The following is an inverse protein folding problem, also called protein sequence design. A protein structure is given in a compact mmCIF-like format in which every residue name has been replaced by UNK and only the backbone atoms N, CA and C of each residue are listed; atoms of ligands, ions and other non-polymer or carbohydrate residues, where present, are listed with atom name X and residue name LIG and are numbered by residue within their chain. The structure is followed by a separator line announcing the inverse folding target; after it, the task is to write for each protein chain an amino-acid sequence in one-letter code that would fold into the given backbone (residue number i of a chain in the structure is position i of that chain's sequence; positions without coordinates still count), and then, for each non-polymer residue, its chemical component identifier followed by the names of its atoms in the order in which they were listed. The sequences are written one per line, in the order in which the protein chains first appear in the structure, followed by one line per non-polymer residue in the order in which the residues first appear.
data_IF_945002057632
#
_entry.id   IF_945002057632
#
_cell.length_a   1.000
_cell.length_b   1.000
_cell.length_c   1.000
_cell.angle_alpha   90.00
_cell.angle_beta   90.00
_cell.angle_gamma   90.00
#
_symmetry.space_group_name_H-M   'P 1'
#
loop_
_entity.id
_entity.type
_entity.pdbx_description
1 polymer ?
#
# COMPACT_ATOMS: atom_id res chain seq x y z
N UNK A 1 -4.86 -12.57 -7.22
CA UNK A 1 -4.23 -11.82 -7.19
C UNK A 1 -4.66 -10.75 -5.76
N UNK A 2 -3.41 -10.43 -5.06
CA UNK A 2 -3.96 -10.49 -3.67
C UNK A 2 -4.77 -8.83 -3.42
N UNK A 3 -4.57 -7.54 -3.91
CA UNK A 3 -5.16 -6.54 -4.41
C UNK A 3 -6.84 -7.03 -4.12
N UNK A 4 -7.38 -8.16 -4.66
CA UNK A 4 -9.28 -8.53 -4.46
C UNK A 4 -9.26 -8.62 -3.35
N UNK A 5 -8.10 -9.42 -2.62
CA UNK A 5 -8.33 -10.14 -1.48
C UNK A 5 -8.28 -9.57 -0.20
N UNK A 6 -8.05 -8.02 -0.43
CA UNK A 6 -8.12 -6.78 0.51
C UNK A 6 -9.46 -6.83 1.23
N UNK A 7 -9.91 -6.94 2.53
CA UNK A 7 -11.04 -6.74 2.97
C UNK A 7 -11.67 -4.99 3.03
N UNK A 8 -12.79 -5.15 2.40
CA UNK A 8 -13.75 -3.87 2.57
C UNK A 8 -14.02 -3.76 3.89
N UNK A 9 -14.32 -2.56 4.67
CA UNK A 9 -15.15 -2.11 5.57
C UNK A 9 -13.86 -1.69 6.77
N UNK A 10 -12.61 -1.69 6.14
CA UNK A 10 -11.93 -1.67 7.46
C UNK A 10 -11.21 -0.04 7.55
N UNK A 11 -10.85 0.13 8.74
CA UNK A 11 -10.48 2.04 8.87
C UNK A 11 -9.30 2.04 7.69
N UNK A 12 -9.73 3.30 7.36
CA UNK A 12 -8.34 3.30 6.20
C UNK A 12 -6.71 3.71 7.37
N UNK A 13 -5.60 3.76 6.78
CA UNK A 13 -4.56 4.23 7.49
C UNK A 13 -3.87 5.57 7.62
N UNK A 14 -3.48 5.71 8.49
CA UNK A 14 -2.46 7.76 8.65
C UNK A 14 -2.89 8.21 7.52
N UNK A 15 -2.86 7.81 6.16
CA UNK A 15 -3.22 8.23 4.52
C UNK A 15 -4.58 8.38 4.24
N UNK A 16 -5.39 7.91 5.04
CA UNK A 16 -7.31 8.00 5.13
C UNK A 16 -7.33 7.40 3.12
N UNK A 17 -6.59 6.48 3.03
CA UNK A 17 -6.69 5.59 2.18
C UNK A 17 -7.26 4.43 2.41
N UNK A 18 -8.62 4.23 1.94
CA UNK A 18 -9.54 3.03 2.18
C UNK A 18 -8.86 1.45 1.71
N UNK A 19 -8.51 0.71 1.62
CA UNK A 19 -8.32 -0.82 1.14
C UNK A 19 -9.54 -0.62 -0.14
N UNK A 20 -10.57 -0.58 -0.04
CA UNK A 20 -11.67 -0.47 -1.44
C UNK A 20 -10.92 0.64 -2.71
N UNK A 21 -10.24 1.54 -2.16
CA UNK A 21 -9.75 2.51 -3.16
C UNK A 21 -8.46 1.73 -4.15
N UNK A 22 -7.87 1.06 -3.45
CA UNK A 22 -6.89 0.02 -4.02
C UNK A 22 -7.49 -0.71 -5.03
N UNK A 23 -8.98 -1.36 -4.96
CA UNK A 23 -9.87 -2.27 -5.37
C UNK A 23 -10.15 -1.32 -6.57
N UNK A 24 -10.97 -0.29 -6.76
CA UNK A 24 -11.37 0.25 -7.63
C UNK A 24 -10.86 0.32 -8.83
N UNK A 25 -10.05 0.08 -9.27
CA UNK A 25 -8.95 0.01 -10.38
C UNK A 25 -7.88 -0.07 -10.17
N UNK A 26 -7.91 -1.74 -10.00
CA UNK A 26 -6.85 -2.92 -9.97
C UNK A 26 -5.73 -2.69 -11.11
N UNK A 27 -5.86 -2.50 -12.47
CA UNK A 27 -4.81 -2.14 -13.13
C UNK A 27 -4.15 -1.05 -13.20
N UNK A 28 -4.76 0.02 -12.36
CA UNK A 28 -3.64 0.91 -12.20
C UNK A 28 -3.17 0.68 -10.88
N UNK A 29 -4.11 0.27 -10.04
CA UNK A 29 -2.77 -0.01 -8.67
C UNK A 29 -1.73 -1.12 -8.97
N UNK A 30 -1.90 -2.26 -9.93
CA UNK A 30 -1.06 -2.96 -10.21
C UNK A 30 0.40 -2.44 -10.75
N UNK A 31 -0.37 -1.89 -11.99
CA UNK A 31 1.14 -1.24 -12.96
C UNK A 31 1.84 -0.23 -11.78
N UNK A 32 1.15 0.64 -10.60
CA UNK A 32 2.09 1.68 -9.67
C UNK A 32 2.64 0.81 -8.52
N UNK A 33 2.16 -0.40 -8.35
CA UNK A 33 3.12 -1.45 -7.52
C UNK A 33 3.94 -2.08 -7.90
N UNK A 34 3.75 -2.33 -9.28
CA UNK A 34 4.53 -3.67 -9.71
C UNK A 34 5.84 -2.80 -10.03
N UNK A 35 5.35 -0.89 -10.97
CA UNK A 35 6.82 -0.19 -10.96
C UNK A 35 7.76 -0.12 -9.92
N UNK A 36 6.99 0.54 -8.75
CA UNK A 36 7.56 1.00 -7.43
C UNK A 36 8.70 -0.39 -6.65
N UNK A 37 7.81 -1.62 -6.63
CA UNK A 37 8.61 -2.78 -6.41
C UNK A 37 9.62 -3.00 -7.50
N UNK A 38 10.14 -2.99 -8.74
CA UNK A 38 10.59 -2.85 -9.80
C UNK A 38 12.01 -2.19 -9.24
N UNK A 39 11.65 -0.81 -9.23
CA UNK A 39 12.52 -0.13 -8.74
C UNK A 39 13.19 -0.64 -7.21
N UNK A 40 12.73 -0.94 -6.43
CA UNK A 40 13.40 -0.99 -5.11
C UNK A 40 13.96 -2.57 -5.18
N UNK A 41 13.81 -3.08 -6.47
CA UNK A 41 14.87 -4.22 -6.75
C UNK A 41 15.87 -4.15 -7.78
N UNK A 42 16.19 -2.65 -8.13
CA UNK A 42 17.05 -2.83 -9.00
C UNK A 42 17.66 -1.98 -8.46
N UNK A 43 17.42 -0.96 -7.86
CA UNK A 43 18.18 0.09 -6.43
C UNK A 43 18.87 -0.42 -5.76
N UNK A 44 18.12 -1.39 -4.49
CA UNK A 44 18.30 -1.77 -3.50
C UNK A 44 18.02 -0.86 -2.70
N UNK A 45 17.40 0.14 -3.03
CA UNK A 45 16.59 1.28 -2.01
C UNK A 45 15.30 1.39 -1.96
N UNK A 46 14.84 1.39 0.01
CA UNK A 46 13.81 1.43 0.23
C UNK A 46 13.32 2.77 0.71
N UNK A 47 11.94 3.27 0.26
CA UNK A 47 11.67 4.28 0.57
C UNK A 47 11.85 4.42 1.96
N UNK A 48 12.36 5.98 2.45
CA UNK A 48 12.69 6.40 3.71
C UNK A 48 11.21 6.39 4.78
N UNK A 49 10.61 6.63 4.20
CA UNK A 49 8.89 6.69 4.94
C UNK A 49 8.58 5.01 5.63
N UNK A 50 8.60 3.88 4.09
CA UNK A 50 9.20 2.49 5.00
C UNK A 50 9.86 2.03 6.06
N UNK A 51 10.74 2.99 6.88
CA UNK A 51 11.81 2.88 7.51
C UNK A 51 11.46 3.68 8.75
N UNK A 52 10.18 4.45 8.55
CA UNK A 52 9.25 4.87 9.97
C UNK A 52 8.85 3.83 10.52
N UNK A 53 8.47 3.56 11.53
CA UNK A 53 6.92 3.27 12.44
C UNK A 53 6.18 4.17 12.75
N UNK A 54 4.88 4.06 12.80
CA UNK A 54 4.13 4.26 13.37
C UNK A 54 3.69 3.55 15.15
N UNK A 55 3.56 4.52 15.97
CA UNK A 55 2.61 3.91 17.20
C UNK A 55 1.36 4.62 16.97
N UNK A 56 0.61 3.69 17.17
CA UNK A 56 -0.76 4.00 17.24
C UNK A 56 -1.01 3.80 18.63
N UNK A 57 -1.71 3.64 19.64
CA UNK A 57 -1.94 4.07 20.90
C UNK A 57 -3.51 3.31 20.75
N UNK A 58 -4.08 1.89 21.11
CA UNK A 58 -5.49 1.44 20.71
C UNK A 58 -6.56 1.97 22.52
N UNK A 59 -7.03 2.89 22.66
CA UNK A 59 -8.16 2.74 23.69
C UNK A 59 -8.11 1.80 24.52
#
# INVERSE_FOLDING_TARGET
MAIRQIKNGKAAGPDNIPGEALKSDIEATTSMLYLLFKKIWEEEQVPMDWKEGHLVKIP
#
